data_IF_924475833854
#
_entry.id   IF_924475833854
#
_cell.length_a   1.000
_cell.length_b   1.000
_cell.length_c   1.000
_cell.angle_alpha   90.00
_cell.angle_beta   90.00
_cell.angle_gamma   90.00
#
_symmetry.space_group_name_H-M   'P 1'
#
loop_
_entity.id
_entity.type
_entity.pdbx_description
1 polymer ?
#
# COMPACT_ATOMS: atom_id res chain seq x y z
N UNK A 1 -9.55 15.14 4.92
CA UNK A 1 -8.79 14.93 3.48
C UNK A 1 -9.17 14.55 2.79
N UNK A 2 -9.12 13.61 1.32
CA UNK A 2 -10.12 12.07 0.76
C UNK A 2 -8.69 11.62 1.20
N UNK A 3 -9.29 10.50 1.48
CA UNK A 3 -8.18 9.26 2.05
C UNK A 3 -7.21 8.55 0.85
N UNK A 4 -5.90 9.54 1.15
CA UNK A 4 -4.30 9.64 0.07
C UNK A 4 -4.28 7.71 0.05
N UNK A 5 -4.95 6.91 1.25
CA UNK A 5 -4.24 5.67 1.14
C UNK A 5 -5.61 4.94 0.06
N UNK A 6 -7.01 5.47 -0.74
CA UNK A 6 -7.65 4.32 -1.40
C UNK A 6 -7.45 3.44 -2.27
N UNK A 7 -6.23 4.06 -3.17
CA UNK A 7 -5.16 3.35 -3.93
C UNK A 7 -4.52 2.09 -3.52
N UNK A 8 -3.85 2.22 -2.24
CA UNK A 8 -3.46 1.51 -1.43
C UNK A 8 -4.36 0.43 -0.99
N UNK A 9 -5.82 0.67 -0.48
CA UNK A 9 -6.44 -0.76 -0.21
C UNK A 9 -6.72 -1.23 -1.43
N UNK A 10 -7.02 -0.64 -2.90
CA UNK A 10 -7.86 -1.14 -3.95
C UNK A 10 -6.24 -2.19 -4.07
N UNK A 11 -5.12 -1.93 -3.80
CA UNK A 11 -4.25 -3.20 -4.72
C UNK A 11 -4.24 -4.00 -3.42
N UNK A 12 -4.14 -3.51 -2.59
CA UNK A 12 -4.03 -4.48 -1.28
C UNK A 12 -5.11 -5.86 -1.22
N UNK A 13 -6.66 -5.21 -1.84
CA UNK A 13 -7.76 -6.19 -1.87
C UNK A 13 -7.22 -6.99 -3.40
N UNK A 14 -6.45 -6.71 -4.45
CA UNK A 14 -6.24 -7.52 -5.26
C UNK A 14 -5.03 -8.47 -5.18
N UNK A 15 -4.18 -8.09 -4.31
CA UNK A 15 -3.11 -8.94 -4.36
C UNK A 15 -3.05 -9.20 -3.11
N UNK A 16 -4.69 -9.51 -2.27
CA UNK A 16 -4.72 -10.32 -0.83
C UNK A 16 -3.54 -11.58 -0.41
N UNK A 17 -3.79 -12.79 -1.60
CA UNK A 17 -2.54 -13.72 -1.27
C UNK A 17 -1.93 -13.59 -1.63
N UNK A 18 -1.34 -12.40 -2.19
CA UNK A 18 0.62 -12.43 -1.52
C UNK A 18 0.88 -10.65 -1.98
N UNK A 19 0.74 -10.01 -0.51
CA UNK A 19 0.27 -8.74 -0.27
C UNK A 19 1.49 -7.74 -0.19
N UNK A 20 2.77 -8.05 -0.98
CA UNK A 20 4.07 -7.51 -1.39
C UNK A 20 4.09 -6.79 -2.28
N UNK A 21 3.92 -5.66 -1.90
CA UNK A 21 4.33 -5.05 -3.64
C UNK A 21 6.00 -4.83 -4.29
N UNK A 22 6.15 -4.82 -5.39
CA UNK A 22 7.17 -4.74 -5.71
C UNK A 22 7.63 -3.47 -5.89
N UNK A 23 9.07 -3.20 -6.40
CA UNK A 23 9.87 -2.06 -6.43
C UNK A 23 8.87 -0.74 -7.18
N UNK A 24 8.52 -1.68 -8.69
CA UNK A 24 7.52 -0.43 -9.68
C UNK A 24 5.90 0.12 -8.39
N UNK A 25 5.03 -1.16 -8.01
CA UNK A 25 4.05 -1.14 -7.64
C UNK A 25 4.61 0.36 -6.34
N UNK A 26 5.24 -0.01 -5.55
CA UNK A 26 5.72 1.04 -4.58
C UNK A 26 5.98 2.70 -4.83
N UNK A 27 6.45 3.21 -6.09
CA UNK A 27 6.89 4.01 -7.34
C UNK A 27 5.76 4.17 -7.23
N UNK A 28 4.29 3.81 -8.18
CA UNK A 28 3.57 3.74 -8.68
C UNK A 28 2.42 4.74 -7.81
N UNK A 29 2.62 3.85 -6.60
CA UNK A 29 1.56 3.64 -5.59
C UNK A 29 2.09 5.26 -4.38
N UNK A 30 3.57 5.36 -4.70
CA UNK A 30 3.95 6.58 -3.90
C UNK A 30 3.63 7.73 -4.45
N UNK A 31 3.55 7.91 -5.92
CA UNK A 31 2.80 8.98 -7.09
C UNK A 31 1.50 8.89 -7.06
N UNK A 32 0.93 7.93 -6.72
CA UNK A 32 -0.75 8.14 -6.87
C UNK A 32 -1.37 8.94 -5.76
N UNK A 33 -0.50 8.52 -4.25
CA UNK A 33 -0.73 8.69 -2.88
C UNK A 33 -0.11 9.96 -2.33
N UNK A 34 0.74 10.26 -3.38
CA UNK A 34 1.61 11.77 -2.56
C UNK A 34 2.10 11.26 -1.18
N UNK A 35 2.97 10.10 -1.65
CA UNK A 35 3.42 9.69 -0.18
C UNK A 35 4.96 9.43 -1.16
N UNK A 36 5.99 9.27 -0.02
CA UNK A 36 7.17 8.74 0.00
C UNK A 36 7.56 7.22 -0.27
N UNK A 37 8.16 6.50 -0.95
CA UNK A 37 8.37 4.91 -0.74
C UNK A 37 8.12 4.09 0.54
N UNK A 38 8.92 5.14 1.82
CA UNK A 38 8.92 4.81 3.48
C UNK A 38 7.72 4.82 3.61
N UNK A 39 6.90 5.69 3.25
CA UNK A 39 5.39 5.64 3.78
C UNK A 39 4.32 4.66 3.32
N UNK A 40 4.90 4.48 1.89
CA UNK A 40 4.20 3.26 1.37
C UNK A 40 4.59 1.72 1.96
N UNK A 41 5.75 1.82 1.85
CA UNK A 41 6.72 0.43 2.53
C UNK A 41 5.63 0.28 3.84
N UNK A 42 5.72 1.08 5.08
CA UNK A 42 5.38 0.40 6.17
C UNK A 42 4.06 0.73 6.52
N UNK A 43 3.18 1.88 5.48
CA UNK A 43 1.48 1.29 5.46
C UNK A 43 1.38 -0.11 5.16
N UNK A 44 2.03 -0.54 3.93
CA UNK A 44 2.02 -2.54 3.67
C UNK A 44 2.45 -3.24 4.69
N UNK A 45 3.49 -2.68 5.67
CA UNK A 45 3.63 -3.78 6.58
C UNK A 45 2.48 -3.45 8.00
N UNK A 46 2.30 -2.21 7.74
CA UNK A 46 1.13 -2.36 9.15
C UNK A 46 -0.34 -2.58 8.40
N UNK A 47 -0.50 -2.70 7.29
CA UNK A 47 -1.73 -3.07 6.69
C UNK A 47 -1.84 -4.69 6.68
N UNK A 48 -0.35 -5.47 6.26
CA UNK A 48 -0.57 -6.91 6.46
C UNK A 48 -0.82 -7.21 8.09
N UNK A 49 -0.05 -6.59 8.67
CA UNK A 49 -0.28 -7.19 10.17
C UNK A 49 -1.50 -7.28 10.82
N UNK A 50 -2.27 -5.90 10.35
CA UNK A 50 -4.05 -5.81 10.96
C UNK A 50 -4.36 -7.05 9.80
N UNK A 51 -4.33 -7.79 9.27
CA UNK A 51 -4.58 -8.78 8.24
C UNK A 51 -4.81 -9.83 8.66
N UNK A 52 -3.56 -10.58 9.73
CA UNK A 52 -3.48 -11.34 11.17
C UNK A 52 -4.13 -11.28 11.89
N UNK A 53 -4.74 -10.31 12.66
CA UNK A 53 -5.73 -10.29 13.70
C UNK A 53 -7.15 -10.65 13.33
#
# INVERSE_FOLDING_TARGET
TPNNTAKLRAWLTDHMDHPYPTKGDKIMLAVLCKMTLTQVSTWFANARRRMKK
#
